data_IF_765118216538
#
_entry.id   IF_765118216538
#
_cell.length_a   1.000
_cell.length_b   1.000
_cell.length_c   1.000
_cell.angle_alpha   90.00
_cell.angle_beta   90.00
_cell.angle_gamma   90.00
#
_symmetry.space_group_name_H-M   'P 1'
#
loop_
_entity.id
_entity.type
_entity.pdbx_description
1 polymer ?
#
# COMPACT_ATOMS: atom_id res chain seq x y z
N UNK A 1 10.65 -19.88 26.43
CA UNK A 1 9.72 -19.82 27.12
C UNK A 1 10.25 -20.82 28.22
N UNK A 2 10.53 -20.15 29.56
CA UNK A 2 11.31 -20.98 30.42
C UNK A 2 10.89 -21.79 31.26
N UNK A 3 10.96 -23.64 30.50
CA UNK A 3 10.20 -24.59 31.30
C UNK A 3 10.97 -24.83 32.97
N UNK A 4 12.00 -24.26 33.14
CA UNK A 4 12.80 -24.12 34.47
C UNK A 4 11.89 -23.17 35.23
N UNK A 5 11.84 -22.27 34.57
CA UNK A 5 11.22 -21.18 36.19
C UNK A 5 9.69 -21.53 36.19
N UNK A 6 9.04 -22.11 35.13
CA UNK A 6 7.82 -22.83 35.57
C UNK A 6 7.83 -23.81 36.57
N UNK A 7 8.83 -24.93 36.21
CA UNK A 7 9.01 -25.90 36.94
C UNK A 7 9.62 -25.41 38.60
N UNK A 8 10.42 -23.98 39.29
CA UNK A 8 11.16 -23.88 40.27
C UNK A 8 9.41 -22.82 40.90
N UNK A 9 8.76 -22.53 40.02
CA UNK A 9 7.53 -22.25 40.54
C UNK A 9 6.38 -23.02 41.39
N UNK A 10 6.13 -24.12 40.18
CA UNK A 10 5.41 -25.22 41.00
C UNK A 10 5.94 -25.70 42.06
N UNK A 11 7.27 -25.69 41.93
CA UNK A 11 8.39 -26.47 43.25
C UNK A 11 8.29 -25.55 44.61
N UNK A 12 7.88 -24.05 44.40
CA UNK A 12 7.35 -22.77 45.66
C UNK A 12 6.40 -23.40 45.79
N UNK A 13 5.47 -23.15 45.06
CA UNK A 13 3.81 -22.98 45.33
C UNK A 13 3.38 -24.44 45.70
N UNK A 14 4.14 -25.92 45.81
CA UNK A 14 3.73 -26.86 46.48
C UNK A 14 4.50 -27.13 48.10
N UNK A 15 5.71 -26.09 47.75
CA UNK A 15 6.25 -26.07 49.01
C UNK A 15 5.77 -25.17 50.32
N UNK A 16 4.93 -24.21 49.64
CA UNK A 16 4.02 -22.84 50.15
C UNK A 16 2.93 -23.54 51.29
N UNK A 17 1.67 -24.82 49.95
CA UNK A 17 1.29 -25.59 50.53
C UNK A 17 1.66 -27.14 51.34
N UNK A 18 2.75 -26.53 51.70
CA UNK A 18 3.49 -27.70 52.46
C UNK A 18 3.17 -29.83 52.30
N UNK A 19 2.57 -29.43 50.90
CA UNK A 19 2.50 -30.57 49.91
C UNK A 19 3.91 -31.34 49.83
N UNK A 20 4.08 -32.80 50.08
CA UNK A 20 5.16 -33.22 49.28
C UNK A 20 4.58 -33.73 47.89
N UNK A 21 5.97 -33.72 47.14
CA UNK A 21 5.51 -34.50 45.49
C UNK A 21 4.81 -35.55 45.35
N UNK A 22 4.30 -36.55 46.24
CA UNK A 22 3.45 -37.66 46.41
C UNK A 22 2.26 -37.09 46.52
N UNK A 23 2.54 -36.55 47.33
CA UNK A 23 0.20 -35.72 47.93
C UNK A 23 0.18 -34.80 46.96
N UNK A 24 0.60 -34.21 46.22
CA UNK A 24 0.28 -33.51 45.04
C UNK A 24 0.18 -34.29 43.77
N UNK A 25 1.20 -35.47 43.59
CA UNK A 25 0.21 -36.87 42.95
C UNK A 25 -0.73 -36.99 43.04
N UNK A 26 -0.82 -37.96 43.97
CA UNK A 26 -1.73 -38.55 44.58
C UNK A 26 -3.67 -37.40 44.75
N UNK A 27 -3.48 -36.18 44.81
CA UNK A 27 -4.38 -35.09 44.75
C UNK A 27 -4.94 -35.04 43.21
N UNK A 28 -3.93 -35.52 42.21
CA UNK A 28 -4.15 -35.22 40.71
C UNK A 28 -4.36 -36.43 39.89
N UNK A 29 -3.91 -37.33 40.77
CA UNK A 29 -4.16 -38.77 40.18
C UNK A 29 -3.34 -39.10 39.43
N UNK A 30 -1.91 -38.61 39.92
CA UNK A 30 -0.93 -38.86 38.73
C UNK A 30 0.71 -38.90 39.68
N UNK A 31 1.72 -39.71 38.96
CA UNK A 31 2.55 -40.21 40.04
C UNK A 31 4.06 -38.98 40.16
N UNK A 32 4.40 -39.04 41.42
CA UNK A 32 5.20 -38.12 42.05
C UNK A 32 6.29 -38.08 41.22
N UNK A 33 6.59 -38.65 40.34
CA UNK A 33 7.76 -39.35 39.05
C UNK A 33 6.98 -37.78 38.15
N UNK A 34 5.93 -37.44 37.64
CA UNK A 34 5.50 -36.54 36.77
C UNK A 34 5.86 -35.36 37.57
N UNK A 35 5.16 -35.44 38.62
CA UNK A 35 5.50 -33.74 39.50
C UNK A 35 6.89 -33.25 39.51
N UNK A 36 7.79 -34.47 39.62
CA UNK A 36 9.00 -33.98 39.97
C UNK A 36 10.04 -33.65 38.37
N UNK A 37 9.20 -34.30 37.41
CA UNK A 37 9.80 -33.99 36.00
C UNK A 37 9.33 -32.65 35.91
N UNK A 38 8.28 -32.08 36.03
CA UNK A 38 7.74 -30.48 35.87
C UNK A 38 8.62 -30.32 37.02
N UNK A 39 8.51 -29.95 37.93
CA UNK A 39 9.99 -29.28 38.90
C UNK A 39 10.97 -28.84 38.65
N UNK A 40 11.86 -30.08 37.61
CA UNK A 40 13.21 -29.98 37.10
C UNK A 40 12.72 -29.25 35.82
N UNK A 41 11.97 -28.76 35.17
CA UNK A 41 11.90 -28.04 34.16
C UNK A 41 11.44 -29.11 32.91
N UNK A 42 11.48 -30.36 32.99
CA UNK A 42 11.96 -31.88 31.84
C UNK A 42 10.41 -32.22 31.36
N UNK A 43 9.63 -31.07 31.28
CA UNK A 43 8.43 -31.39 30.85
C UNK A 43 7.00 -30.24 31.07
N UNK A 44 5.81 -30.32 30.89
CA UNK A 44 4.79 -28.96 31.52
C UNK A 44 3.63 -30.41 31.75
N UNK A 45 2.82 -29.87 32.93
CA UNK A 45 1.44 -30.50 33.15
C UNK A 45 0.77 -30.29 31.58
N UNK A 46 0.07 -31.17 31.23
CA UNK A 46 -1.27 -31.34 30.50
C UNK A 46 -2.07 -30.72 30.46
N UNK A 47 -2.56 -29.98 29.36
CA UNK A 47 -3.98 -29.14 29.78
C UNK A 47 -5.21 -29.80 30.74
N UNK A 48 -5.51 -31.38 30.12
CA UNK A 48 -6.49 -31.75 31.24
C UNK A 48 -5.64 -31.68 32.64
N UNK A 49 -4.61 -31.66 33.36
CA UNK A 49 -4.19 -31.41 34.69
C UNK A 49 -3.59 -30.17 35.01
N UNK A 50 -3.60 -29.21 34.06
CA UNK A 50 -3.22 -27.92 34.08
C UNK A 50 -3.91 -27.03 35.09
N UNK A 51 -5.67 -27.18 35.13
CA UNK A 51 -6.31 -26.57 36.20
C UNK A 51 -6.75 -27.07 37.09
N UNK A 52 -6.95 -28.44 37.33
CA UNK A 52 -6.64 -28.72 38.96
C UNK A 52 -5.54 -28.61 39.60
N UNK A 53 -4.44 -28.76 38.78
CA UNK A 53 -2.80 -27.97 39.38
C UNK A 53 -3.01 -26.65 40.29
N UNK A 54 -3.65 -25.75 39.63
CA UNK A 54 -3.67 -24.21 39.74
C UNK A 54 -4.32 -24.42 40.50
N UNK A 55 -6.06 -24.97 40.86
CA UNK A 55 -7.09 -24.78 41.73
C UNK A 55 -6.15 -25.36 43.21
N UNK A 56 -5.38 -26.47 43.05
CA UNK A 56 -4.52 -27.02 43.68
C UNK A 56 -3.75 -25.93 44.88
N UNK A 57 -3.30 -25.64 43.89
CA UNK A 57 -1.93 -24.71 44.09
C UNK A 57 -2.52 -23.02 44.51
N UNK A 58 -3.64 -22.75 44.17
CA UNK A 58 -3.69 -21.47 44.52
C UNK A 58 -3.55 -20.38 43.62
N UNK A 59 -2.92 -20.87 41.95
CA UNK A 59 -2.28 -20.10 41.57
C UNK A 59 -3.46 -19.95 40.35
N UNK A 60 -3.35 -18.86 39.54
CA UNK A 60 -3.98 -19.02 37.70
C UNK A 60 -3.10 -19.20 37.07
N UNK A 61 -3.78 -19.78 35.52
CA UNK A 61 -3.27 -20.55 34.18
C UNK A 61 -2.04 -19.71 33.96
N UNK A 62 -2.58 -18.32 33.82
CA UNK A 62 -0.90 -17.40 33.61
C UNK A 62 0.04 -17.24 34.69
N UNK A 63 -0.18 -17.42 35.48
CA UNK A 63 0.80 -17.60 36.91
C UNK A 63 2.06 -18.28 36.63
N UNK A 64 1.27 -19.78 36.82
CA UNK A 64 1.47 -21.07 35.98
C UNK A 64 2.36 -20.57 35.23
N UNK A 65 1.86 -20.41 33.38
CA UNK A 65 2.30 -20.25 32.08
C UNK A 65 3.93 -19.11 32.46
N UNK A 66 3.22 -18.70 33.56
CA UNK A 66 4.82 -17.25 33.55
C UNK A 66 6.02 -17.55 34.56
N UNK A 67 5.81 -18.48 35.34
CA UNK A 67 6.58 -18.85 36.47
C UNK A 67 6.89 -17.98 37.63
N UNK A 68 5.68 -16.86 37.61
CA UNK A 68 5.94 -16.19 38.70
C UNK A 68 4.40 -15.79 39.04
N UNK A 69 4.59 -15.03 40.61
CA UNK A 69 2.82 -14.35 40.75
C UNK A 69 2.95 -13.58 39.80
N UNK A 70 1.47 -13.24 39.45
CA UNK A 70 0.92 -11.76 38.38
C UNK A 70 0.44 -10.57 39.32
N UNK A 71 1.62 -10.01 39.34
CA UNK A 71 0.84 -8.77 39.92
C UNK A 71 0.07 -7.78 39.08
N UNK A 72 -1.25 -7.32 39.44
CA UNK A 72 -2.01 -6.49 38.64
C UNK A 72 -1.58 -5.48 37.78
N UNK A 73 -0.01 -5.26 38.36
CA UNK A 73 0.99 -4.24 37.81
C UNK A 73 1.67 -4.45 36.49
N UNK A 74 2.13 -5.91 36.98
CA UNK A 74 2.82 -7.12 35.75
C UNK A 74 2.11 -7.50 34.35
N UNK A 75 0.86 -7.26 34.80
CA UNK A 75 0.18 -7.72 34.09
C UNK A 75 -0.71 -6.42 32.46
N UNK A 76 -1.23 -5.05 33.68
CA UNK A 76 -1.52 -4.59 32.46
C UNK A 76 0.14 -3.67 31.95
N UNK A 77 1.02 -3.09 32.58
CA UNK A 77 2.31 -3.42 31.99
C UNK A 77 2.63 -4.34 30.32
N UNK A 78 2.44 -5.45 30.93
CA UNK A 78 2.69 -6.43 29.40
C UNK A 78 1.63 -6.22 28.13
N UNK A 79 0.49 -6.22 28.70
CA UNK A 79 -0.63 -5.57 27.96
C UNK A 79 -0.23 -4.54 27.19
N UNK A 80 -0.01 -3.46 27.76
CA UNK A 80 0.34 -2.22 27.16
C UNK A 80 1.67 -2.66 26.20
N UNK A 81 2.08 -3.27 26.51
CA UNK A 81 3.29 -3.55 25.72
C UNK A 81 3.13 -4.35 24.04
N UNK A 82 2.26 -5.37 24.38
CA UNK A 82 1.70 -5.87 23.12
C UNK A 82 0.90 -5.24 22.50
N UNK A 83 -0.26 -4.41 23.43
CA UNK A 83 -0.37 -3.22 22.34
C UNK A 83 0.30 -2.03 21.64
N UNK A 84 1.12 -1.95 22.50
CA UNK A 84 2.04 -0.99 21.66
C UNK A 84 3.13 -1.81 20.54
N UNK A 85 3.52 -3.02 20.75
CA UNK A 85 3.46 -3.39 19.53
C UNK A 85 3.08 -3.80 18.06
N UNK A 86 1.46 -4.00 18.31
CA UNK A 86 0.48 -4.45 17.55
C UNK A 86 0.58 -2.86 16.71
N UNK A 87 0.17 -1.76 17.07
CA UNK A 87 -0.20 -0.73 16.72
C UNK A 87 1.41 -0.32 16.08
N UNK A 88 2.59 -0.64 16.47
CA UNK A 88 3.68 -0.05 15.40
C UNK A 88 3.98 -1.11 14.64
N UNK A 89 3.44 -2.67 14.63
CA UNK A 89 3.55 -3.57 13.45
C UNK A 89 2.41 -3.19 12.42
N UNK A 90 1.37 -2.49 12.85
CA UNK A 90 0.27 -2.68 11.89
C UNK A 90 0.87 -1.24 11.47
N UNK A 91 1.72 -0.28 11.59
CA UNK A 91 1.77 0.95 10.88
C UNK A 91 3.15 0.79 10.28
N UNK A 92 3.96 0.08 10.44
CA UNK A 92 4.73 -0.59 9.78
C UNK A 92 4.64 -1.28 8.41
N UNK A 93 3.78 -2.35 8.85
CA UNK A 93 2.74 -2.62 7.54
C UNK A 93 2.45 -1.52 6.65
N UNK A 94 1.37 -0.73 7.28
CA UNK A 94 1.03 0.26 6.28
C UNK A 94 2.00 1.10 5.54
N UNK A 95 3.59 1.18 5.93
CA UNK A 95 4.51 1.78 5.15
C UNK A 95 4.98 1.30 4.12
N UNK A 96 5.26 -0.47 4.42
CA UNK A 96 5.60 -0.85 3.22
C UNK A 96 4.26 -1.08 2.37
N UNK A 97 3.44 -1.19 2.30
CA UNK A 97 2.44 -1.46 1.64
C UNK A 97 2.20 0.02 0.42
N UNK A 98 2.70 1.16 1.11
CA UNK A 98 2.63 2.11 0.40
C UNK A 98 3.97 2.61 -0.38
N UNK A 99 5.11 2.24 0.23
CA UNK A 99 6.45 2.21 -0.34
C UNK A 99 6.53 1.56 -1.58
N UNK A 100 5.86 -0.10 -1.47
CA UNK A 100 5.53 -0.91 -2.42
C UNK A 100 4.78 -0.70 -3.83
N UNK A 101 3.70 0.63 -3.50
CA UNK A 101 2.74 0.83 -4.46
C UNK A 101 3.69 2.02 -5.18
N UNK A 102 3.80 2.83 -4.26
CA UNK A 102 5.23 4.15 -4.82
C UNK A 102 5.84 3.25 -5.69
N UNK A 103 6.64 2.42 -5.49
CA UNK A 103 7.82 1.72 -6.23
C UNK A 103 6.91 1.47 -7.80
N UNK A 104 5.73 0.53 -7.36
CA UNK A 104 5.62 0.08 -9.14
C UNK A 104 5.06 1.08 -9.74
N UNK A 105 4.28 2.17 -9.40
CA UNK A 105 4.20 3.70 -10.01
C UNK A 105 4.82 3.98 -10.84
N UNK A 106 6.09 4.09 -10.09
CA UNK A 106 7.62 5.04 -10.56
C UNK A 106 8.31 4.26 -11.46
N UNK A 107 8.18 2.64 -11.47
CA UNK A 107 8.88 1.66 -12.13
C UNK A 107 7.81 2.00 -13.93
N UNK A 108 6.36 1.38 -13.39
CA UNK A 108 5.88 1.71 -14.74
C UNK A 108 5.88 3.37 -15.37
N UNK A 109 5.91 4.20 -14.78
CA UNK A 109 5.98 5.47 -15.25
C UNK A 109 7.55 5.69 -16.21
N UNK A 110 8.68 5.06 -15.74
CA UNK A 110 10.21 4.95 -15.88
C UNK A 110 9.61 4.21 -17.21
N UNK A 111 9.33 2.81 -17.00
CA UNK A 111 8.89 2.11 -18.34
C UNK A 111 8.51 2.84 -19.50
N UNK A 112 7.86 3.46 -19.41
CA UNK A 112 6.89 4.55 -20.26
C UNK A 112 7.41 5.81 -21.14
N UNK A 113 8.43 6.20 -20.00
CA UNK A 113 8.98 7.40 -20.44
C UNK A 113 10.13 6.56 -21.21
N UNK A 114 11.49 5.50 -20.81
CA UNK A 114 11.77 4.71 -21.22
C UNK A 114 11.47 4.51 -23.17
N UNK A 115 10.28 4.06 -23.25
CA UNK A 115 10.28 3.69 -24.65
C UNK A 115 10.01 4.77 -25.26
N UNK A 116 9.46 5.68 -25.16
CA UNK A 116 8.80 7.25 -25.46
C UNK A 116 10.52 7.43 -25.91
N UNK A 117 11.60 7.92 -25.01
CA UNK A 117 13.15 7.89 -25.43
C UNK A 117 13.69 7.14 -26.58
N UNK A 118 13.38 5.58 -26.28
CA UNK A 118 13.75 4.91 -27.32
C UNK A 118 13.50 4.80 -28.82
N UNK A 119 11.92 5.73 -29.26
CA UNK A 119 10.93 5.97 -30.40
C UNK A 119 11.70 7.49 -30.60
N UNK A 120 11.88 8.27 -29.87
CA UNK A 120 12.39 9.49 -30.51
C UNK A 120 14.49 8.93 -30.76
N UNK A 121 14.99 8.49 -30.51
CA UNK A 121 16.55 8.39 -30.34
C UNK A 121 16.42 7.55 -31.86
N UNK A 122 14.92 6.94 -31.81
CA UNK A 122 15.67 5.45 -33.01
C UNK A 122 14.90 6.58 -34.44
N UNK A 123 14.48 7.44 -34.24
CA UNK A 123 13.80 8.66 -35.20
C UNK A 123 15.04 9.54 -35.13
N UNK A 124 15.82 10.13 -34.47
CA UNK A 124 17.05 10.85 -34.27
C UNK A 124 17.93 10.13 -35.04
N UNK A 125 17.82 9.13 -35.19
CA UNK A 125 19.12 8.34 -35.89
C UNK A 125 19.18 7.88 -37.35
N UNK A 126 18.19 8.58 -37.82
CA UNK A 126 18.09 7.92 -39.26
C UNK A 126 17.83 9.01 -40.12
N UNK A 127 18.01 10.28 -39.97
CA UNK A 127 17.77 11.99 -40.47
C UNK A 127 18.27 12.70 -39.39
N UNK A 128 18.64 14.23 -39.84
CA UNK A 128 18.38 15.30 -39.04
C UNK A 128 17.42 15.51 -38.84
N UNK A 129 16.67 15.04 -37.96
CA UNK A 129 15.17 15.68 -37.67
C UNK A 129 15.41 16.27 -35.99
N UNK A 130 15.25 17.99 -35.97
CA UNK A 130 15.43 18.54 -34.54
C UNK A 130 14.60 17.26 -33.65
N UNK A 131 14.98 17.17 -32.63
CA UNK A 131 14.15 17.14 -31.15
C UNK A 131 12.50 17.61 -31.42
N UNK A 132 13.03 19.11 -31.61
CA UNK A 132 12.13 20.24 -31.48
C UNK A 132 10.88 20.00 -31.93
N UNK A 133 11.09 19.08 -32.93
CA UNK A 133 9.64 18.28 -33.94
C UNK A 133 8.52 17.48 -33.04
N UNK A 134 9.03 17.59 -31.56
CA UNK A 134 8.04 16.29 -30.96
C UNK A 134 7.92 17.50 -29.82
N UNK A 135 7.96 18.74 -29.74
CA UNK A 135 7.68 19.25 -28.34
C UNK A 135 6.60 20.85 -28.93
N UNK A 136 5.47 20.20 -28.75
CA UNK A 136 4.54 21.06 -29.13
C UNK A 136 3.46 21.83 -27.50
N UNK A 137 4.25 22.98 -27.07
CA UNK A 137 3.42 23.85 -26.35
C UNK A 137 2.18 24.24 -25.80
N UNK A 138 2.06 24.99 -27.53
CA UNK A 138 0.96 25.45 -27.05
C UNK A 138 0.06 23.98 -27.03
N UNK A 139 -0.18 23.22 -27.76
CA UNK A 139 -1.51 22.16 -27.41
C UNK A 139 -0.94 21.60 -26.20
N UNK A 140 0.12 21.62 -25.91
CA UNK A 140 0.07 20.91 -24.26
C UNK A 140 -0.78 21.82 -23.25
N UNK A 141 0.31 23.09 -23.60
CA UNK A 141 -1.31 24.43 -22.67
C UNK A 141 -2.27 23.81 -22.76
N UNK A 142 -2.68 23.74 -23.83
CA UNK A 142 -4.20 24.02 -24.01
C UNK A 142 -4.99 23.12 -23.96
N UNK A 143 -4.19 21.47 -23.90
CA UNK A 143 -4.54 20.31 -23.51
C UNK A 143 -5.08 20.93 -21.65
N UNK A 144 -4.07 21.18 -21.06
CA UNK A 144 -4.34 20.97 -19.83
C UNK A 144 -4.67 22.19 -18.97
N UNK A 145 -5.52 23.17 -19.68
CA UNK A 145 -6.16 24.31 -19.58
C UNK A 145 -7.88 23.29 -19.74
N UNK A 146 -7.65 22.47 -21.09
CA UNK A 146 -9.17 21.65 -20.90
C UNK A 146 -9.42 21.22 -19.95
N UNK A 147 -8.19 20.38 -19.21
CA UNK A 147 -8.19 19.36 -18.01
C UNK A 147 -8.83 20.13 -16.97
N UNK A 148 -8.00 21.18 -17.07
CA UNK A 148 -8.54 22.16 -15.43
C UNK A 148 -9.83 22.77 -15.39
N UNK A 149 -10.15 23.06 -17.11
CA UNK A 149 -11.44 23.50 -16.73
C UNK A 149 -12.52 22.43 -16.88
N UNK A 150 -12.61 21.10 -17.28
CA UNK A 150 -13.33 19.97 -17.34
C UNK A 150 -13.33 19.59 -15.44
N UNK A 151 -12.42 19.95 -14.62
CA UNK A 151 -12.29 19.57 -13.34
C UNK A 151 -13.16 20.28 -12.41
N UNK A 152 -12.78 21.68 -12.59
CA UNK A 152 -13.55 23.06 -12.56
C UNK A 152 -14.86 22.74 -12.59
N UNK A 153 -15.41 23.27 -13.97
CA UNK A 153 -17.15 22.96 -13.95
C UNK A 153 -17.57 21.42 -13.54
N UNK A 154 -17.08 20.36 -13.62
CA UNK A 154 -17.51 19.09 -12.95
C UNK A 154 -17.62 19.33 -11.31
N UNK A 155 -16.82 20.11 -10.75
CA UNK A 155 -16.84 20.42 -8.86
C UNK A 155 -15.83 19.08 -8.32
N UNK A 156 -14.59 18.38 -9.56
CA UNK A 156 -14.20 17.44 -9.43
C UNK A 156 -12.41 17.78 -9.00
N UNK A 157 -12.26 19.62 -8.83
CA UNK A 157 -11.08 19.89 -9.08
C UNK A 157 -10.30 19.07 -7.54
N UNK A 158 -11.06 19.47 -6.34
CA UNK A 158 -10.65 18.92 -4.94
C UNK A 158 -10.52 17.23 -4.48
N UNK A 159 -11.29 16.44 -5.34
CA UNK A 159 -11.95 15.12 -5.59
C UNK A 159 -10.22 14.59 -6.53
N UNK A 160 -9.67 15.27 -7.83
CA UNK A 160 -8.59 14.73 -8.20
C UNK A 160 -7.60 15.02 -7.17
N UNK A 161 -7.39 16.22 -6.59
CA UNK A 161 -6.10 16.67 -6.00
C UNK A 161 -5.60 15.28 -4.76
N UNK A 162 -6.84 15.43 -4.19
CA UNK A 162 -7.00 14.24 -3.02
C UNK A 162 -6.92 12.67 -3.52
N UNK A 163 -6.77 12.75 -4.68
CA UNK A 163 -6.44 10.93 -5.13
C UNK A 163 -4.92 10.86 -5.12
N UNK A 164 -4.24 12.26 -5.54
CA UNK A 164 -2.90 11.95 -5.49
C UNK A 164 -2.46 12.10 -3.75
N UNK A 165 -3.42 12.97 -2.78
CA UNK A 165 -3.23 12.66 -1.50
C UNK A 165 -3.24 11.45 -0.76
N UNK A 166 -4.29 11.00 -1.33
CA UNK A 166 -4.22 9.20 -0.87
C UNK A 166 -3.48 7.82 -1.19
N UNK A 167 -2.60 8.60 -2.12
CA UNK A 167 -1.01 7.71 -2.84
C UNK A 167 -0.10 8.03 -1.59
N UNK A 168 -0.15 9.32 -1.57
CA UNK A 168 1.27 9.79 -0.47
C UNK A 168 1.30 9.77 0.84
N UNK A 169 0.39 10.19 1.57
CA UNK A 169 0.12 10.49 2.69
C UNK A 169 -1.30 10.16 3.80
N UNK A 170 -2.42 10.16 2.96
CA UNK A 170 -3.59 10.25 3.70
C UNK A 170 -4.53 9.19 3.31
N UNK A 171 -5.32 8.45 3.88
CA UNK A 171 -6.33 7.23 4.05
C UNK A 171 -7.37 7.75 3.45
N UNK A 172 -8.74 7.42 2.93
CA UNK A 172 -9.52 8.16 2.48
C UNK A 172 -10.44 7.68 3.88
N UNK A 173 -11.28 8.91 4.25
CA UNK A 173 -12.22 8.32 5.49
C UNK A 173 -12.98 7.95 5.07
N UNK A 174 -13.84 7.69 3.65
CA UNK A 174 -15.09 6.88 3.57
C UNK A 174 -14.95 6.10 2.37
N UNK A 175 -15.63 5.28 1.78
CA UNK A 175 -15.75 4.65 0.78
C UNK A 175 -16.06 5.74 -0.58
N UNK A 176 -16.95 6.28 0.09
CA UNK A 176 -17.42 7.39 -0.68
C UNK A 176 -16.37 8.83 -1.27
N UNK A 177 -14.91 8.65 -0.31
CA UNK A 177 -14.78 9.86 -0.60
C UNK A 177 -13.47 9.25 -1.40
N UNK A 178 -13.17 7.96 -1.85
CA UNK A 178 -12.64 7.34 -2.06
C UNK A 178 -12.80 6.81 -3.58
N UNK A 179 -14.38 6.50 -3.78
CA UNK A 179 -15.57 6.67 -4.78
C UNK A 179 -15.12 8.25 -5.77
N UNK A 180 -15.22 9.31 -4.97
CA UNK A 180 -15.07 10.70 -5.60
C UNK A 180 -13.78 10.72 -6.24
N UNK A 181 -12.49 10.58 -6.16
CA UNK A 181 -11.11 10.62 -6.21
C UNK A 181 -11.10 9.91 -7.50
N UNK A 182 -11.47 8.40 -7.53
CA UNK A 182 -11.64 7.23 -8.60
C UNK A 182 -12.11 8.22 -9.98
N UNK A 183 -13.09 8.78 -9.90
CA UNK A 183 -14.18 9.20 -10.43
C UNK A 183 -13.61 10.56 -11.55
N UNK A 184 -12.97 11.42 -10.00
CA UNK A 184 -12.15 12.71 -10.87
C UNK A 184 -10.62 11.94 -11.71
N UNK A 185 -10.58 11.17 -11.37
CA UNK A 185 -9.04 10.58 -12.18
C UNK A 185 -9.58 9.75 -13.83
N UNK A 186 -10.56 9.26 -13.59
CA UNK A 186 -11.37 8.86 -14.55
C UNK A 186 -11.38 9.77 -15.77
N UNK A 187 -12.15 10.85 -14.79
CA UNK A 187 -12.75 12.25 -16.11
C UNK A 187 -11.48 12.98 -16.27
N UNK A 188 -10.39 12.71 -15.66
CA UNK A 188 -9.43 13.68 -16.17
C UNK A 188 -8.41 12.82 -17.39
N UNK A 189 -8.60 11.36 -17.11
CA UNK A 189 -7.97 10.31 -18.59
C UNK A 189 -9.18 11.04 -19.22
N UNK A 190 -10.13 10.57 -19.46
CA UNK A 190 -11.28 10.80 -20.39
C UNK A 190 -11.20 12.36 -21.32
N UNK A 191 -11.01 13.09 -20.26
CA UNK A 191 -10.72 14.78 -21.30
C UNK A 191 -9.09 14.93 -21.32
N UNK A 192 -8.01 14.42 -21.13
CA UNK A 192 -7.09 14.23 -21.95
C UNK A 192 -7.01 13.42 -23.13
N UNK A 193 -7.39 12.43 -23.16
CA UNK A 193 -7.64 11.72 -24.59
C UNK A 193 -8.72 12.77 -25.24
N UNK A 194 -9.88 13.06 -25.28
CA UNK A 194 -10.84 13.87 -25.86
C UNK A 194 -10.25 15.16 -26.16
N UNK A 195 -9.43 16.09 -25.50
CA UNK A 195 -8.72 17.35 -25.75
C UNK A 195 -7.49 17.00 -26.83
N UNK A 196 -6.72 15.73 -26.78
CA UNK A 196 -5.87 15.62 -27.72
C UNK A 196 -6.34 15.07 -29.04
N UNK A 197 -7.75 14.04 -28.77
CA UNK A 197 -8.53 14.30 -30.34
C UNK A 197 -8.86 15.50 -31.14
N UNK A 198 -9.23 16.57 -30.51
CA UNK A 198 -9.80 17.35 -30.38
C UNK A 198 -8.98 18.47 -31.29
N UNK A 199 -7.60 18.45 -30.50
CA UNK A 199 -6.42 19.42 -31.25
C UNK A 199 -6.01 18.77 -31.89
N UNK A 200 -6.08 17.20 -32.38
CA UNK A 200 -5.49 16.79 -33.73
C UNK A 200 -6.52 17.01 -34.74
N UNK A 201 -7.25 16.59 -34.55
CA UNK A 201 -8.55 16.83 -35.42
C UNK A 201 -8.14 18.38 -36.08
N UNK A 202 -8.39 19.02 -35.09
CA UNK A 202 -8.42 20.78 -35.50
C UNK A 202 -7.21 21.35 -36.77
N UNK A 203 -5.87 20.55 -35.93
CA UNK A 203 -5.12 20.85 -36.77
C UNK A 203 -4.51 20.24 -38.15
N UNK A 204 -4.98 19.30 -38.54
CA UNK A 204 -5.52 18.31 -39.30
C UNK A 204 -6.40 19.35 -40.51
N UNK A 205 -7.40 19.69 -40.08
CA UNK A 205 -8.41 20.93 -40.91
C UNK A 205 -7.31 21.59 -41.22
N UNK A 206 -6.64 22.22 -40.14
CA UNK A 206 -6.20 23.84 -40.31
C UNK A 206 -4.88 23.57 -41.51
N UNK A 207 -4.21 21.84 -41.33
CA UNK A 207 -3.05 21.62 -42.05
C UNK A 207 -3.46 21.11 -43.64
N UNK A 208 -4.74 20.34 -44.19
CA UNK A 208 -5.71 20.44 -45.22
C UNK A 208 -6.19 21.61 -45.80
N UNK A 209 -6.25 23.05 -45.15
CA UNK A 209 -6.41 24.37 -45.46
C UNK A 209 -5.40 25.05 -46.10
N UNK A 210 -4.20 24.85 -45.43
CA UNK A 210 -2.91 25.23 -45.86
C UNK A 210 -2.58 24.68 -47.15
N UNK A 211 -2.55 23.66 -47.53
CA UNK A 211 -2.27 22.32 -48.67
C UNK A 211 -2.89 22.90 -50.07
N UNK A 212 -4.00 23.49 -49.56
CA UNK A 212 -4.41 24.31 -50.85
C UNK A 212 -4.29 25.74 -51.22
N UNK A 213 -3.24 26.17 -50.54
CA UNK A 213 -2.49 26.95 -50.36
C UNK A 213 -0.67 27.27 -50.95
N UNK A 214 -0.45 26.47 -52.07
CA UNK A 214 1.08 26.01 -52.40
C UNK A 214 2.25 25.50 -51.06
N UNK A 215 1.54 25.16 -50.33
CA UNK A 215 3.04 24.62 -49.46
C UNK A 215 3.59 23.64 -49.98
N UNK A 216 4.71 23.43 -49.73
CA UNK A 216 5.83 22.84 -50.36
C UNK A 216 6.24 21.39 -49.58
N UNK A 217 6.16 20.38 -49.70
CA UNK A 217 6.32 18.81 -49.47
C UNK A 217 7.20 18.76 -48.42
N UNK A 218 8.57 19.77 -48.05
CA UNK A 218 9.05 19.59 -46.85
C UNK A 218 8.31 20.63 -45.54
N UNK A 219 7.47 21.04 -45.82
CA UNK A 219 6.72 21.97 -44.86
C UNK A 219 5.23 21.28 -44.86
N UNK A 220 4.80 20.61 -45.49
CA UNK A 220 3.86 19.69 -45.39
C UNK A 220 4.36 18.69 -44.12
N UNK A 221 5.50 17.53 -44.39
CA UNK A 221 6.02 16.19 -43.53
C UNK A 221 6.25 17.15 -42.28
N UNK A 222 6.91 18.40 -42.28
CA UNK A 222 6.62 18.77 -40.87
C UNK A 222 5.74 19.20 -39.93
N UNK A 223 4.21 19.53 -40.92
CA UNK A 223 3.37 19.84 -39.99
C UNK A 223 2.37 18.89 -39.84
N UNK A 224 2.77 17.59 -40.69
CA UNK A 224 1.88 16.62 -40.34
C UNK A 224 2.61 15.75 -39.33
N UNK A 225 3.97 15.53 -38.86
CA UNK A 225 4.68 15.45 -37.65
C UNK A 225 3.61 15.94 -36.13
N UNK A 226 3.84 17.41 -36.43
CA UNK A 226 2.71 18.34 -35.34
C UNK A 226 1.68 17.81 -35.25
N UNK A 227 0.25 17.49 -35.78
CA UNK A 227 -0.48 17.39 -35.72
C UNK A 227 -1.05 16.31 -35.30
N UNK A 228 -0.02 14.95 -35.19
CA UNK A 228 -0.14 13.91 -34.13
C UNK A 228 0.15 13.91 -32.61
N UNK A 229 0.66 14.97 -32.54
CA UNK A 229 1.43 15.32 -31.11
C UNK A 229 0.63 15.27 -29.95
N UNK A 230 -0.27 16.24 -30.33
CA UNK A 230 -1.49 16.40 -29.02
C UNK A 230 -2.61 14.99 -28.80
N UNK A 231 -2.66 14.58 -29.95
CA UNK A 231 -3.01 12.74 -29.59
C UNK A 231 -2.13 12.07 -28.53
N UNK A 232 -1.15 11.96 -28.90
CA UNK A 232 -0.01 11.38 -27.93
C UNK A 232 0.32 11.93 -26.73
N UNK A 233 0.14 13.11 -26.42
CA UNK A 233 -0.16 13.35 -25.40
C UNK A 233 -1.20 13.21 -24.48
N UNK A 234 -2.43 13.40 -25.06
CA UNK A 234 -3.65 12.86 -24.29
C UNK A 234 -3.27 11.19 -23.65
N UNK A 235 -2.93 10.19 -24.68
CA UNK A 235 -2.91 9.27 -24.56
C UNK A 235 -1.34 8.93 -22.91
N UNK A 236 -0.54 9.79 -23.31
CA UNK A 236 0.35 9.68 -22.51
C UNK A 236 -0.27 10.03 -21.13
N UNK A 237 -1.07 11.41 -21.06
CA UNK A 237 -1.44 11.88 -19.79
C UNK A 237 -1.98 10.97 -19.36
N UNK A 238 -3.06 9.99 -20.10
CA UNK A 238 -4.13 9.12 -19.50
C UNK A 238 -3.49 8.12 -18.87
N UNK A 239 -1.92 7.66 -19.56
CA UNK A 239 -1.37 6.46 -18.87
C UNK A 239 -0.70 7.12 -17.93
N UNK A 240 -0.25 8.31 -17.66
CA UNK A 240 0.12 7.81 -16.24
C UNK A 240 -0.64 8.44 -15.17
N UNK A 241 -2.40 8.81 -15.40
CA UNK A 241 -3.15 8.61 -14.04
C UNK A 241 -3.57 7.45 -14.31
N UNK A 242 -2.85 6.47 -14.86
CA UNK A 242 -3.90 4.62 -14.86
C UNK A 242 -3.63 4.34 -13.60
N UNK A 243 -2.53 4.15 -12.98
CA UNK A 243 -1.61 3.78 -12.18
C UNK A 243 -2.08 4.17 -10.73
N UNK A 244 -2.88 5.39 -10.72
CA UNK A 244 -3.38 6.27 -9.75
C UNK A 244 -4.47 5.76 -9.46
N UNK A 245 -5.72 5.55 -10.43
CA UNK A 245 -6.83 5.16 -10.63
C UNK A 245 -6.82 3.47 -10.13
N UNK A 246 -5.88 2.47 -10.88
CA UNK A 246 -6.13 1.03 -10.35
C UNK A 246 -5.27 0.99 -8.64
N UNK A 247 -4.49 1.90 -7.57
CA UNK A 247 -4.56 2.17 -6.58
C UNK A 247 -5.70 2.57 -5.67
N UNK A 248 -6.01 3.71 -5.98
CA UNK A 248 -7.85 3.96 -5.60
C UNK A 248 -8.22 2.85 -5.92
N UNK A 249 -9.02 1.88 -6.17
CA UNK A 249 -9.86 0.89 -6.45
C UNK A 249 -9.55 -0.29 -5.87
N UNK A 250 -8.18 -0.64 -5.61
CA UNK A 250 -7.46 -1.46 -4.63
C UNK A 250 -7.71 -1.06 -3.34
N UNK A 251 -7.93 -0.35 -2.68
CA UNK A 251 -8.26 0.58 -1.68
C UNK A 251 -9.54 0.67 -0.93
N UNK A 252 -10.84 0.14 -1.86
CA UNK A 252 -12.32 0.34 -1.75
C UNK A 252 -12.82 -1.19 -1.74
N UNK A 253 -11.55 -2.28 -2.66
CA UNK A 253 -11.81 -4.00 -2.14
C UNK A 253 -11.54 -4.28 -0.98
#
# INVERSE_FOLDING_TARGET
>A
MEQKKIGEFIAAQRKEKQMTQKQLGEALGISDKAISKWECGKGLPDISIMVPLCELLEINVNELLSGEHLTEDAYSRKAEENMMNLIQESENQKKENIRGNILRTVTWVMGNLLILFMLIMTSASQTNFPITFYFDMPSLIAMLFYLYLTLFFTGHTKNFRNAFSFLRRRKPESIEEAQKAIIAVSLAMKSLITAGAFCTLFFSIYLLWLTTNSMDLSTFTANMAITLIPFLYGVIGAAILMPVKGCLENKIL
#
